data_IF_622129350252
#
_entry.id   IF_622129350252
#
_cell.length_a   1.000
_cell.length_b   1.000
_cell.length_c   1.000
_cell.angle_alpha   90.00
_cell.angle_beta   90.00
_cell.angle_gamma   90.00
#
_symmetry.space_group_name_H-M   'P 1'
#
loop_
_entity.id
_entity.type
_entity.pdbx_description
1 polymer ?
#
# COMPACT_ATOMS: atom_id res chain seq x y z
N UNK A 1 -21.86 -6.99 -4.37
CA UNK A 1 -20.65 -6.63 -4.14
C UNK A 1 -19.39 -7.77 -3.75
N UNK A 2 -18.48 -7.89 -3.85
CA UNK A 2 -17.16 -8.63 -3.33
C UNK A 2 -16.37 -7.85 -2.89
N UNK A 3 -15.08 -8.74 -2.22
CA UNK A 3 -13.91 -8.12 -1.21
C UNK A 3 -13.75 -6.78 -1.71
N UNK A 4 -13.50 -6.49 -2.90
CA UNK A 4 -12.73 -5.42 -4.20
C UNK A 4 -13.45 -4.71 -3.25
N UNK A 5 -14.56 -3.87 -3.31
CA UNK A 5 -15.30 -3.25 -3.52
C UNK A 5 -15.09 -2.26 -2.17
N UNK A 6 -14.84 -3.52 -1.03
CA UNK A 6 -14.39 -3.13 0.53
C UNK A 6 -12.85 -3.13 0.56
N UNK A 7 -11.92 -3.11 -0.30
CA UNK A 7 -10.78 -2.85 0.06
C UNK A 7 -9.94 -1.59 0.36
N UNK A 8 -10.11 -0.52 1.33
CA UNK A 8 -9.43 0.33 1.67
C UNK A 8 -8.31 1.13 1.17
N UNK A 9 -7.38 0.32 0.80
CA UNK A 9 -6.42 0.44 -0.44
C UNK A 9 -7.47 1.26 -1.65
N UNK A 10 -8.16 0.95 -2.35
CA UNK A 10 -8.90 1.90 -3.51
C UNK A 10 -9.08 3.15 -3.34
N UNK A 11 -8.52 4.03 -2.27
CA UNK A 11 -8.69 6.03 -1.69
C UNK A 11 -7.36 6.07 -2.14
N UNK A 12 -6.85 4.93 -1.75
CA UNK A 12 -4.52 5.27 -2.07
C UNK A 12 -4.41 5.45 -3.31
N UNK A 13 -3.07 6.25 -3.21
CA UNK A 13 -2.24 5.68 -4.94
C UNK A 13 -1.86 4.58 -5.21
N UNK A 14 -1.96 3.80 -6.24
CA UNK A 14 -1.15 2.21 -6.25
C UNK A 14 0.26 2.35 -6.28
N UNK A 15 0.59 3.72 -6.58
CA UNK A 15 1.67 3.08 -6.64
C UNK A 15 2.52 2.95 -4.85
N UNK A 16 1.71 3.57 -4.05
CA UNK A 16 2.47 3.13 -3.20
C UNK A 16 2.82 1.65 -2.45
N UNK A 17 1.99 0.93 -3.64
CA UNK A 17 1.62 -0.64 -3.19
C UNK A 17 3.09 -1.10 -4.14
N UNK A 18 3.94 -0.12 -4.75
CA UNK A 18 4.93 -1.06 -5.31
C UNK A 18 5.90 -0.65 -5.90
N UNK A 19 6.76 -0.79 -4.19
CA UNK A 19 7.77 -0.25 -3.80
C UNK A 19 9.20 -0.56 -4.81
N UNK A 20 10.15 0.49 -5.10
CA UNK A 20 11.37 -0.35 -5.97
C UNK A 20 12.11 -0.84 -5.05
N UNK A 21 12.53 -2.12 -4.89
CA UNK A 21 13.57 -2.43 -3.68
C UNK A 21 12.79 -2.53 -1.81
N UNK A 22 13.94 -3.22 -1.07
CA UNK A 22 13.10 -3.24 0.06
C UNK A 22 14.35 -2.88 1.15
N UNK A 23 15.11 -2.07 0.61
CA UNK A 23 15.83 -1.36 1.60
C UNK A 23 16.02 0.00 1.26
N UNK A 24 16.65 0.80 2.24
CA UNK A 24 16.28 2.65 2.26
C UNK A 24 14.95 2.97 2.30
N UNK A 25 14.76 3.93 1.35
CA UNK A 25 13.59 4.60 1.31
C UNK A 25 12.00 4.13 0.69
N UNK A 26 12.25 2.71 -0.22
CA UNK A 26 11.78 1.28 0.21
C UNK A 26 11.05 1.37 1.56
N UNK A 27 11.65 1.27 2.98
CA UNK A 27 11.29 0.72 3.90
C UNK A 27 9.94 1.93 4.38
N UNK A 28 10.37 2.90 3.99
CA UNK A 28 9.07 3.73 4.78
C UNK A 28 7.80 3.90 4.03
N UNK A 29 7.99 3.69 2.26
CA UNK A 29 6.85 2.89 1.41
C UNK A 29 6.34 1.83 1.69
N UNK A 30 6.73 1.07 2.12
CA UNK A 30 6.42 -0.09 3.12
C UNK A 30 5.51 -0.35 4.05
N UNK A 31 6.22 0.70 4.56
CA UNK A 31 5.27 1.08 6.40
C UNK A 31 4.32 1.74 6.12
N UNK A 32 4.04 2.97 5.41
CA UNK A 32 3.01 3.50 4.71
C UNK A 32 2.14 2.66 4.02
N UNK A 33 2.16 1.80 2.79
CA UNK A 33 1.37 0.56 2.77
C UNK A 33 0.83 -0.48 3.69
N UNK A 34 1.54 -0.75 4.36
CA UNK A 34 1.09 -1.29 6.01
C UNK A 34 0.81 -0.82 6.33
N UNK A 35 0.23 0.80 6.71
CA UNK A 35 -0.81 1.54 7.80
C UNK A 35 -2.18 1.39 7.08
N UNK A 36 -1.76 1.22 5.54
CA UNK A 36 -3.30 1.39 4.80
C UNK A 36 -4.14 0.12 5.08
N UNK A 37 -3.25 -1.16 5.18
CA UNK A 37 -3.93 -2.23 5.45
C UNK A 37 -4.03 -3.08 7.18
N UNK A 38 -4.10 -1.94 8.06
CA UNK A 38 -4.18 -2.02 9.44
C UNK A 38 -5.95 -1.73 9.67
#
# INVERSE_FOLDING_TARGET
>A
MDWRHNAVCREEDPELFFPIGNTGPALLQIEEAKAVCR
#
